data_IF_285979503581
#
_entry.id   IF_285979503581
#
_cell.length_a   1.000
_cell.length_b   1.000
_cell.length_c   1.000
_cell.angle_alpha   90.00
_cell.angle_beta   90.00
_cell.angle_gamma   90.00
#
_symmetry.space_group_name_H-M   'P 1'
#
loop_
_entity.id
_entity.type
_entity.pdbx_description
1 polymer ?
#
# COMPACT_ATOMS: atom_id res chain seq x y z
N UNK A 1 -20.81 5.85 -7.56
CA UNK A 1 -21.53 6.44 -6.82
C UNK A 1 -21.31 7.50 -6.50
N UNK A 2 -22.00 8.91 -7.02
CA UNK A 2 -21.31 9.53 -6.86
C UNK A 2 -21.72 10.71 -6.11
N UNK A 3 -23.19 9.88 -5.29
CA UNK A 3 -23.53 10.53 -3.87
C UNK A 3 -22.57 10.24 -2.39
N UNK A 4 -22.03 8.73 -2.85
CA UNK A 4 -20.96 8.48 -1.60
C UNK A 4 -19.54 8.54 -1.69
N UNK A 5 -19.17 9.80 -2.72
CA UNK A 5 -17.82 9.87 -3.00
C UNK A 5 -16.71 8.80 -2.98
N UNK A 6 -16.88 7.48 -3.15
CA UNK A 6 -16.48 6.14 -3.35
C UNK A 6 -16.32 5.64 -4.51
N UNK A 7 -15.33 5.54 -4.75
CA UNK A 7 -14.93 4.42 -6.48
C UNK A 7 -15.01 2.95 -6.34
N UNK A 8 -15.64 1.57 -6.42
CA UNK A 8 -15.32 1.03 -6.07
C UNK A 8 -14.24 0.66 -7.83
N UNK A 9 -13.04 -0.11 -7.39
CA UNK A 9 -12.59 -0.45 -8.70
C UNK A 9 -11.75 -1.72 -8.79
N UNK A 10 -12.23 -2.71 -9.93
CA UNK A 10 -11.52 -3.92 -9.78
C UNK A 10 -9.99 -4.16 -10.15
N UNK A 11 -9.21 -5.36 -10.17
CA UNK A 11 -7.84 -5.31 -10.89
C UNK A 11 -7.78 -4.61 -12.26
N UNK A 12 -7.12 -4.60 -12.76
CA UNK A 12 -6.77 -4.60 -14.09
C UNK A 12 -5.40 -4.75 -14.19
N UNK A 13 -4.91 -5.15 -16.16
CA UNK A 13 -4.08 -5.16 -16.30
C UNK A 13 -3.77 -6.54 -17.31
N UNK A 14 -3.52 -6.86 -18.13
CA UNK A 14 -2.86 -8.31 -19.09
C UNK A 14 -2.28 -7.81 -20.03
N UNK A 15 -0.89 -7.79 -19.08
CA UNK A 15 0.41 -7.66 -19.59
C UNK A 15 0.73 -7.88 -20.85
N UNK A 16 0.43 -8.64 -21.53
CA UNK A 16 0.69 -9.82 -22.78
C UNK A 16 -0.13 -9.30 -23.69
N UNK A 17 -1.32 -8.49 -23.64
CA UNK A 17 -2.45 -8.05 -24.09
C UNK A 17 -2.99 -6.23 -24.22
N UNK A 18 -2.55 -5.75 -23.10
CA UNK A 18 -2.67 -4.64 -23.04
C UNK A 18 -0.97 -4.00 -21.69
N UNK A 19 -0.48 -3.16 -22.45
CA UNK A 19 0.70 -2.90 -21.60
C UNK A 19 0.19 -2.14 -20.81
N UNK A 20 0.66 -1.85 -19.57
CA UNK A 20 1.11 -1.47 -18.35
C UNK A 20 0.72 0.01 -18.04
N UNK A 21 1.44 0.83 -19.35
CA UNK A 21 1.48 1.86 -19.32
C UNK A 21 -0.28 2.53 -19.73
N UNK A 22 -0.96 1.58 -20.18
CA UNK A 22 -2.26 1.73 -21.14
C UNK A 22 -3.25 1.64 -19.48
N UNK A 23 -3.07 0.08 -19.12
CA UNK A 23 -3.99 -0.66 -18.07
C UNK A 23 -3.78 0.19 -16.93
N UNK A 24 -2.69 0.48 -16.40
CA UNK A 24 -2.13 0.62 -14.81
C UNK A 24 -1.75 2.17 -14.97
N UNK A 25 -0.93 2.81 -15.38
CA UNK A 25 -0.39 4.15 -15.66
C UNK A 25 -1.49 4.93 -16.09
N UNK A 26 -2.48 4.88 -17.13
CA UNK A 26 -3.29 5.30 -17.59
C UNK A 26 -4.86 5.66 -16.91
N UNK A 27 -5.01 4.84 -16.19
CA UNK A 27 -6.16 4.28 -15.12
C UNK A 27 -5.74 4.73 -13.37
N UNK A 28 -5.57 3.75 -12.52
CA UNK A 28 -4.91 3.78 -11.20
C UNK A 28 -3.93 4.77 -10.91
N UNK A 29 -3.09 4.77 -11.25
CA UNK A 29 -2.40 5.88 -10.64
C UNK A 29 -2.40 7.31 -11.05
N UNK A 30 -3.44 7.55 -12.51
CA UNK A 30 -3.91 8.60 -12.42
C UNK A 30 -4.99 9.52 -11.67
N UNK A 31 -6.12 8.16 -11.27
CA UNK A 31 -7.15 8.52 -9.97
C UNK A 31 -6.59 8.89 -9.15
N UNK A 32 -4.88 7.67 -8.18
CA UNK A 32 -4.86 8.30 -6.93
C UNK A 32 -4.03 9.89 -7.24
N UNK A 33 -3.17 10.44 -8.39
CA UNK A 33 -2.70 11.39 -8.43
C UNK A 33 -4.17 12.84 -8.72
N UNK A 34 -5.16 12.90 -9.52
CA UNK A 34 -5.89 13.47 -9.74
C UNK A 34 -6.57 13.89 -8.59
N UNK A 35 -7.13 12.46 -7.93
CA UNK A 35 -8.00 12.80 -6.86
C UNK A 35 -7.12 12.74 -5.21
N UNK A 36 -6.22 13.19 -5.60
CA UNK A 36 -5.22 13.61 -4.23
C UNK A 36 -5.33 12.52 -3.05
N UNK A 37 -5.46 10.86 -3.61
CA UNK A 37 -5.76 9.90 -3.19
C UNK A 37 -4.25 9.85 -2.20
N UNK A 38 -3.79 10.34 -1.39
CA UNK A 38 -2.56 10.27 -0.47
C UNK A 38 -2.22 9.67 0.35
N UNK A 39 -3.01 8.82 0.95
CA UNK A 39 -3.37 7.59 1.67
C UNK A 39 -3.54 6.24 0.71
N UNK A 40 -2.92 5.19 1.27
CA UNK A 40 -3.38 4.07 0.52
C UNK A 40 -3.10 3.22 2.12
N UNK A 41 -4.32 2.76 2.56
CA UNK A 41 -4.53 1.99 3.58
C UNK A 41 -4.84 0.39 3.70
N UNK A 42 -3.93 0.02 4.13
CA UNK A 42 -4.20 -1.73 3.96
C UNK A 42 -4.37 -2.47 5.02
N UNK A 43 -5.44 -3.02 5.85
CA UNK A 43 -5.25 -3.48 6.86
C UNK A 43 -4.94 -5.24 6.56
N UNK A 44 -4.06 -6.00 7.67
CA UNK A 44 -3.60 -7.44 7.39
C UNK A 44 -4.06 -7.62 8.60
N UNK A 45 -5.24 -8.90 8.15
CA UNK A 45 -5.57 -9.90 9.45
C UNK A 45 -5.75 -11.24 9.02
N UNK A 46 -5.25 -11.74 10.46
CA UNK A 46 -5.13 -13.05 10.12
C UNK A 46 -6.80 -13.82 10.69
N UNK A 47 -7.70 -14.06 9.60
CA UNK A 47 -9.13 -13.95 9.77
C UNK A 47 -9.18 -15.46 9.95
N UNK A 48 -10.88 -15.46 10.76
CA UNK A 48 -11.46 -17.43 10.81
C UNK A 48 -11.46 -18.02 9.60
N UNK A 49 -11.19 -19.30 9.69
CA UNK A 49 -11.37 -20.13 8.54
C UNK A 49 -10.36 -19.43 7.53
N UNK A 50 -9.69 -18.73 7.35
CA UNK A 50 -8.68 -18.65 6.37
C UNK A 50 -6.65 -19.17 6.86
N UNK A 51 -6.58 -20.36 6.43
CA UNK A 51 -5.06 -21.13 6.70
C UNK A 51 -3.80 -19.34 6.38
N UNK A 52 -3.36 -19.34 7.66
CA UNK A 52 -1.91 -19.05 7.81
C UNK A 52 -0.68 -19.37 6.93
N UNK A 53 0.00 -19.36 6.02
CA UNK A 53 1.06 -20.28 5.67
C UNK A 53 2.40 -20.18 6.90
N UNK A 54 2.40 -19.26 7.92
CA UNK A 54 3.11 -19.03 9.04
C UNK A 54 2.88 -20.25 10.40
N UNK A 55 4.10 -20.94 10.61
CA UNK A 55 3.73 -22.13 11.64
C UNK A 55 3.05 -21.33 12.85
N UNK A 56 1.75 -21.99 13.76
CA UNK A 56 0.99 -21.66 15.13
C UNK A 56 0.75 -20.77 15.13
N UNK A 57 0.14 -19.87 13.71
CA UNK A 57 -0.84 -18.65 14.37
C UNK A 57 -2.28 -18.86 14.12
N UNK A 58 -2.60 -18.26 14.82
CA UNK A 58 -4.24 -18.71 14.86
C UNK A 58 -4.87 -16.80 14.57
N UNK A 59 -6.47 -16.64 14.00
CA UNK A 59 -7.30 -16.05 14.22
C UNK A 59 -6.87 -14.64 15.31
N UNK A 60 -6.51 -13.92 14.88
CA UNK A 60 -6.14 -12.40 16.29
C UNK A 60 -5.04 -12.51 16.35
N UNK A 61 -3.96 -13.21 15.93
CA UNK A 61 -2.53 -12.99 15.99
C UNK A 61 -1.70 -12.11 15.33
N UNK A 62 -2.39 -11.72 14.27
CA UNK A 62 -1.55 -10.81 13.23
C UNK A 62 -3.30 -10.06 13.03
N UNK A 63 -2.95 -8.46 13.31
CA UNK A 63 -4.21 -7.65 12.82
C UNK A 63 -3.19 -6.57 13.58
N UNK A 64 -2.90 -5.70 11.94
CA UNK A 64 -2.24 -4.56 11.59
C UNK A 64 -2.55 -3.47 10.85
N UNK A 65 -2.00 -2.59 10.33
CA UNK A 65 -2.24 -1.66 9.76
C UNK A 65 -1.11 -1.19 8.76
N UNK A 66 -1.20 -1.37 7.26
CA UNK A 66 -0.19 -0.83 6.57
C UNK A 66 -0.69 0.59 5.76
N UNK A 67 0.19 1.90 6.18
CA UNK A 67 -0.26 3.20 5.58
C UNK A 67 0.93 3.24 4.38
N UNK A 68 0.45 3.86 3.33
CA UNK A 68 1.68 4.03 1.78
C UNK A 68 1.61 4.90 1.23
N UNK A 69 2.29 5.70 1.21
CA UNK A 69 2.59 7.25 0.61
C UNK A 69 2.20 6.67 -0.76
N UNK A 70 1.08 7.59 -1.36
CA UNK A 70 0.59 6.82 -2.27
C UNK A 70 0.67 7.66 -4.04
N UNK A 71 1.04 9.31 -3.85
CA UNK A 71 1.07 10.22 -4.76
C UNK A 71 2.65 10.71 -5.44
N UNK A 72 3.40 10.38 -4.45
CA UNK A 72 4.78 10.53 -4.64
C UNK A 72 5.73 9.42 -4.37
N UNK A 73 6.96 9.92 -4.51
CA UNK A 73 7.99 8.50 -3.96
C UNK A 73 8.94 8.10 -4.98
N UNK A 74 8.93 6.65 -4.76
CA UNK A 74 9.72 6.17 -5.87
C UNK A 74 8.64 5.85 -7.04
N UNK A 75 8.02 6.40 -7.02
CA UNK A 75 6.35 6.02 -8.19
C UNK A 75 6.49 7.39 -8.85
N UNK A 76 7.82 8.36 -8.91
CA UNK A 76 7.44 9.67 -9.76
C UNK A 76 7.17 9.30 -10.87
N UNK A 77 7.28 9.79 -11.70
CA UNK A 77 6.93 10.54 -13.49
C UNK A 77 8.62 10.72 -13.85
N UNK A 78 9.54 11.37 -12.49
CA UNK A 78 10.32 12.33 -13.06
C UNK A 78 12.03 11.14 -13.39
N UNK A 79 12.39 11.39 -14.70
CA UNK A 79 13.62 10.68 -15.70
C UNK A 79 13.37 10.87 -16.58
N UNK A 80 14.43 10.22 -17.13
CA UNK A 80 14.45 10.03 -18.71
C UNK A 80 15.03 9.08 -19.21
N UNK A 81 15.26 9.13 -20.32
CA UNK A 81 16.88 8.20 -20.96
C UNK A 81 17.48 8.76 -21.74
N UNK A 82 18.45 8.67 -21.76
CA UNK A 82 19.31 9.35 -22.91
C UNK A 82 20.79 8.42 -23.77
N UNK A 83 20.79 8.88 -24.61
CA UNK A 83 21.25 7.10 -25.88
C UNK A 83 20.80 6.48 -26.74
N UNK A 84 19.37 6.34 -26.24
CA UNK A 84 18.47 5.04 -26.55
C UNK A 84 18.80 4.19 -27.36
N UNK A 85 18.90 2.75 -27.39
CA UNK A 85 19.04 1.32 -27.80
C UNK A 85 20.67 1.72 -28.93
N UNK A 86 21.40 2.22 -27.81
CA UNK A 86 23.19 2.00 -27.68
C UNK A 86 23.58 1.67 -26.64
N UNK A 87 24.92 0.97 -26.81
CA UNK A 87 25.92 0.81 -25.48
C UNK A 87 26.04 1.66 -24.72
N UNK A 88 25.58 2.94 -24.75
CA UNK A 88 25.35 4.02 -24.16
C UNK A 88 24.91 4.68 -23.36
N UNK A 89 23.24 3.55 -23.55
CA UNK A 89 22.24 4.11 -22.74
C UNK A 89 22.26 4.11 -21.79
N UNK A 90 21.60 5.51 -20.99
CA UNK A 90 21.50 6.05 -19.95
C UNK A 90 20.23 5.53 -18.95
N UNK A 91 19.69 5.31 -18.04
CA UNK A 91 18.01 5.73 -17.68
C UNK A 91 18.10 6.07 -16.32
N UNK A 92 17.33 6.79 -16.08
CA UNK A 92 17.12 7.65 -14.65
C UNK A 92 16.09 7.58 -14.13
N UNK A 93 15.02 7.18 -13.19
CA UNK A 93 14.22 7.61 -12.38
C UNK A 93 14.55 8.39 -10.94
N UNK A 94 13.82 9.65 -10.83
CA UNK A 94 13.82 10.13 -9.55
C UNK A 94 12.94 9.55 -8.82
N UNK A 95 13.56 9.58 -6.82
CA UNK A 95 12.71 9.65 -5.77
C UNK A 95 12.22 10.78 -5.27
N UNK A 96 11.23 11.44 -5.39
CA UNK A 96 10.75 12.95 -5.19
C UNK A 96 9.76 12.43 -3.73
N UNK A 97 10.28 13.29 -2.41
CA UNK A 97 9.69 13.69 -0.78
C UNK A 97 9.51 14.62 -1.14
N UNK A 98 8.48 15.07 -0.86
CA UNK A 98 8.09 16.73 -0.44
C UNK A 98 7.44 16.65 0.75
N UNK A 99 8.11 17.85 1.49
CA UNK A 99 7.60 18.17 2.56
C UNK A 99 6.09 17.80 2.98
N UNK A 100 5.10 18.38 2.40
CA UNK A 100 3.44 18.13 2.04
C UNK A 100 3.48 16.23 2.15
N UNK A 101 3.99 16.15 1.32
CA UNK A 101 3.41 14.59 0.90
C UNK A 101 3.91 14.03 2.05
N UNK A 102 5.71 13.84 2.60
CA UNK A 102 5.73 13.21 3.65
C UNK A 102 4.77 13.54 4.62
N UNK A 103 4.54 15.00 5.44
CA UNK A 103 4.24 15.34 6.65
C UNK A 103 2.60 14.64 6.61
N UNK A 104 1.88 14.91 5.31
CA UNK A 104 0.30 14.77 5.60
C UNK A 104 0.45 12.59 5.86
N UNK A 105 1.08 11.66 5.14
CA UNK A 105 1.08 10.58 5.11
C UNK A 105 1.39 10.47 6.69
N UNK A 106 2.40 10.60 7.19
CA UNK A 106 2.81 10.52 8.70
C UNK A 106 1.76 11.02 9.93
N UNK A 107 1.24 12.15 9.52
CA UNK A 107 0.37 12.66 10.04
C UNK A 107 -1.05 11.75 10.44
N UNK A 108 -1.23 11.09 9.17
CA UNK A 108 -2.66 9.99 9.05
C UNK A 108 -2.00 8.86 9.94
N UNK A 109 -1.21 8.26 10.07
CA UNK A 109 -0.22 7.29 10.67
C UNK A 109 -0.25 7.13 12.10
N UNK A 110 0.11 8.25 12.12
CA UNK A 110 0.32 8.69 13.60
C UNK A 110 -1.22 8.87 14.35
N UNK A 111 -2.06 9.73 13.29
CA UNK A 111 -3.65 9.96 14.35
C UNK A 111 -4.52 8.25 14.11
N UNK A 112 -3.64 7.92 13.48
CA UNK A 112 -4.34 6.03 13.30
C UNK A 112 -3.93 5.29 14.96
N UNK A 113 -2.91 5.22 14.62
CA UNK A 113 -1.60 4.79 15.78
C UNK A 113 -2.64 4.97 17.01
N UNK A 114 -3.12 6.47 17.15
CA UNK A 114 -3.10 6.77 18.30
C UNK A 114 -4.77 6.61 19.22
N UNK A 115 -5.75 6.31 17.91
CA UNK A 115 -7.07 5.57 18.09
C UNK A 115 -6.78 3.98 18.61
N UNK A 116 -6.46 3.37 18.07
CA UNK A 116 -5.58 2.00 18.56
C UNK A 116 -5.22 1.78 19.92
N UNK A 117 -5.58 0.53 20.34
CA UNK A 117 -5.17 -0.20 21.95
C UNK A 117 -3.76 0.28 21.73
N UNK A 118 -2.87 -0.88 20.91
CA UNK A 118 -1.51 -0.69 21.37
C UNK A 118 -1.37 0.59 21.09
N UNK A 119 -1.03 1.67 20.19
CA UNK A 119 -0.70 3.32 20.29
C UNK A 119 0.64 3.26 19.96
N UNK A 120 1.00 1.99 18.62
CA UNK A 120 1.96 1.83 18.42
C UNK A 120 2.55 1.95 16.67
N UNK A 121 3.11 2.62 16.61
CA UNK A 121 3.24 2.81 15.26
C UNK A 121 5.46 2.14 14.86
N UNK A 122 5.49 1.80 13.62
CA UNK A 122 6.43 1.36 12.65
C UNK A 122 6.62 1.68 11.98
N UNK A 123 7.97 2.49 11.83
CA UNK A 123 8.48 3.55 10.37
C UNK A 123 9.48 2.48 9.57
N UNK A 124 8.77 2.13 8.34
CA UNK A 124 9.59 1.67 7.56
C UNK A 124 10.71 2.77 6.69
N UNK A 125 11.89 2.22 6.45
CA UNK A 125 12.97 3.32 5.94
C UNK A 125 14.43 2.48 5.74
N UNK A 126 15.19 2.88 4.97
CA UNK A 126 16.34 2.54 4.28
C UNK A 126 17.62 3.74 4.44
N UNK A 127 17.73 4.18 5.48
CA UNK A 127 18.74 5.58 5.08
C UNK A 127 19.59 4.87 5.53
N UNK A 128 20.08 3.73 5.81
CA UNK A 128 21.57 3.05 6.00
C UNK A 128 22.07 3.13 4.54
N UNK A 129 21.07 3.03 3.25
CA UNK A 129 21.67 2.75 2.16
C UNK A 129 21.01 3.84 0.98
N UNK A 130 20.22 4.35 1.15
CA UNK A 130 19.44 5.32 0.59
C UNK A 130 19.81 6.80 1.51
N UNK A 131 20.95 7.67 1.22
CA UNK A 131 21.43 8.50 2.19
C UNK A 131 20.97 9.88 1.87
N UNK A 132 19.55 10.28 0.87
CA UNK A 132 19.17 11.54 0.58
C UNK A 132 17.51 11.58 1.23
N UNK A 133 16.81 10.35 0.55
CA UNK A 133 15.53 10.63 0.73
C UNK A 133 14.94 9.83 2.04
N UNK A 134 15.71 8.54 2.48
CA UNK A 134 15.61 8.11 3.99
C UNK A 134 15.69 8.83 5.01
N UNK A 135 16.82 9.46 5.43
CA UNK A 135 17.44 10.11 6.08
C UNK A 135 16.51 11.32 6.79
N UNK A 136 15.96 12.18 5.63
CA UNK A 136 14.97 12.59 5.41
C UNK A 136 13.33 12.56 5.76
N UNK A 137 12.79 11.13 5.54
CA UNK A 137 12.00 10.52 6.32
C UNK A 137 12.26 10.58 7.62
N UNK A 138 12.91 9.63 7.75
CA UNK A 138 13.28 9.21 9.26
C UNK A 138 13.57 10.82 10.08
N UNK A 139 13.54 11.59 9.50
CA UNK A 139 13.41 12.89 10.55
C UNK A 139 12.46 13.82 10.52
N UNK A 140 11.26 13.10 9.39
CA UNK A 140 10.20 13.71 9.36
C UNK A 140 9.12 13.09 10.58
N UNK A 141 9.89 11.36 10.56
CA UNK A 141 9.23 10.73 11.10
C UNK A 141 9.35 11.16 13.05
N UNK A 142 10.42 11.46 13.39
CA UNK A 142 10.92 12.14 14.38
C UNK A 142 10.40 13.44 15.28
N UNK A 143 10.21 14.49 13.95
CA UNK A 143 9.63 15.63 14.39
C UNK A 143 7.91 15.52 14.20
N UNK A 144 7.32 14.55 13.27
CA UNK A 144 5.97 14.18 13.89
C UNK A 144 6.04 13.75 15.06
N UNK A 145 6.67 12.17 15.55
CA UNK A 145 6.15 11.92 16.84
C UNK A 145 6.35 12.67 17.92
N UNK A 146 6.67 14.17 18.17
CA UNK A 146 6.99 14.76 19.31
C UNK A 146 5.50 15.76 19.45
N UNK A 147 4.61 15.42 17.85
CA UNK A 147 3.49 15.65 18.36
C UNK A 147 2.38 14.96 18.81
N UNK A 148 2.57 13.73 19.44
CA UNK A 148 1.84 12.33 19.44
C UNK A 148 2.33 11.94 20.57
N UNK A 149 3.08 12.87 21.51
CA UNK A 149 3.69 11.71 23.17
C UNK A 149 3.11 10.56 23.49
N UNK A 150 1.96 10.09 23.28
CA UNK A 150 1.02 8.69 23.52
C UNK A 150 1.50 7.79 22.91
N UNK A 151 1.97 8.01 21.58
CA UNK A 151 2.46 6.65 20.59
C UNK A 151 3.91 6.79 20.94
N UNK A 152 3.96 5.38 20.82
CA UNK A 152 5.20 4.75 20.98
C UNK A 152 5.40 4.41 19.64
N UNK A 153 7.11 4.76 19.23
CA UNK A 153 7.06 3.88 17.64
C UNK A 153 8.61 3.71 17.49
N UNK A 154 8.67 2.63 16.69
CA UNK A 154 10.34 2.87 16.18
C UNK A 154 10.50 2.76 14.63
N UNK A 155 11.67 1.89 14.28
CA UNK A 155 11.99 2.43 12.80
C UNK A 155 12.18 0.77 12.60
N UNK A 156 12.25 0.90 11.27
CA UNK A 156 13.13 -0.81 10.76
C UNK A 156 13.84 -0.68 9.27
N UNK A 157 14.92 -0.58 8.83
CA UNK A 157 15.66 -0.67 7.22
C UNK A 157 14.40 -1.95 6.97
N UNK A 158 13.71 -1.95 5.66
CA UNK A 158 13.06 -2.41 4.62
C UNK A 158 13.32 -4.12 4.87
N UNK A 159 14.41 -4.18 4.65
CA UNK A 159 14.80 -5.86 4.58
C UNK A 159 14.65 -6.44 5.82
N UNK A 160 15.18 -5.81 6.75
CA UNK A 160 14.72 -6.20 8.15
C UNK A 160 13.54 -6.39 8.87
N UNK A 161 12.71 -5.79 8.15
CA UNK A 161 11.02 -5.17 8.67
C UNK A 161 10.28 -6.50 7.92
N UNK A 162 11.16 -6.71 6.34
CA UNK A 162 9.94 -7.75 5.50
C UNK A 162 10.48 -9.56 6.52
N UNK A 163 11.47 -9.58 7.28
CA UNK A 163 12.01 -10.58 7.96
C UNK A 163 10.82 -10.75 9.43
N UNK A 164 11.05 -9.75 9.90
CA UNK A 164 9.78 -9.56 11.31
C UNK A 164 8.68 -9.76 10.57
N UNK A 165 7.88 -9.47 9.41
CA UNK A 165 6.63 -9.29 9.17
C UNK A 165 6.54 -11.37 8.84
N UNK A 166 7.28 -11.72 9.00
CA UNK A 166 7.77 -13.13 8.86
C UNK A 166 7.56 -13.84 10.14
N UNK A 167 8.48 -13.78 10.90
CA UNK A 167 9.29 -13.96 12.36
C UNK A 167 8.22 -13.54 13.44
N UNK A 168 7.66 -12.52 13.39
CA UNK A 168 6.94 -11.81 14.19
C UNK A 168 6.02 -10.50 14.09
N UNK A 169 5.06 -11.22 13.16
CA UNK A 169 4.07 -10.29 12.75
C UNK A 169 3.18 -9.76 13.93
N UNK A 170 2.95 -10.03 15.18
CA UNK A 170 2.40 -10.11 15.66
C UNK A 170 2.56 -8.44 16.84
N UNK A 171 3.89 -8.35 16.47
CA UNK A 171 4.31 -6.95 17.26
C UNK A 171 3.68 -5.82 16.92
N UNK A 172 3.66 -5.58 15.10
CA UNK A 172 2.75 -4.85 14.19
C UNK A 172 1.34 -4.03 14.90
N UNK A 173 0.94 -2.86 14.78
CA UNK A 173 -0.05 -2.36 14.98
C UNK A 173 -0.07 -1.34 13.73
N UNK A 174 0.17 -0.06 13.40
CA UNK A 174 0.25 0.85 12.28
C UNK A 174 1.91 0.66 11.63
N UNK A 175 1.94 0.54 10.97
CA UNK A 175 2.99 0.53 9.43
C UNK A 175 3.01 1.38 8.98
N UNK A 176 4.03 2.53 8.87
CA UNK A 176 3.89 3.67 7.79
C UNK A 176 4.85 3.34 7.23
N UNK A 177 4.78 3.99 5.17
CA UNK A 177 5.98 3.22 4.90
C UNK A 177 6.00 4.22 3.47
N UNK A 178 6.97 4.67 2.81
CA UNK A 178 7.19 5.30 1.27
C UNK A 178 6.34 4.88 0.23
N UNK A 179 6.12 5.01 -0.84
CA UNK A 179 5.53 4.59 -1.64
C UNK A 179 5.80 3.08 -2.26
N UNK A 180 7.26 3.00 -2.70
CA UNK A 180 7.95 1.92 -2.89
C UNK A 180 7.45 1.02 -1.82
N UNK A 181 8.13 1.31 -0.29
CA UNK A 181 8.41 -0.25 0.83
C UNK A 181 6.94 -0.26 1.25
N UNK A 182 5.86 0.74 0.71
CA UNK A 182 4.57 0.16 1.32
C UNK A 182 3.88 -0.74 0.67
N UNK A 183 4.33 -0.60 -0.93
CA UNK A 183 3.79 -1.59 -1.68
C UNK A 183 4.29 -3.08 -1.57
N UNK A 184 5.25 -3.49 -1.36
CA UNK A 184 6.16 -4.71 -0.81
C UNK A 184 5.45 -5.18 0.71
N UNK A 185 5.60 -4.13 1.16
CA UNK A 185 5.06 -4.50 2.71
C UNK A 185 3.42 -4.86 2.60
N UNK A 186 2.99 -4.19 1.84
CA UNK A 186 0.75 -4.34 1.61
C UNK A 186 0.85 -5.95 0.78
N UNK A 187 2.02 -6.54 -0.01
CA UNK A 187 1.74 -7.61 -0.88
C UNK A 187 1.73 -8.43 0.46
N UNK A 188 3.32 -8.39 1.41
CA UNK A 188 4.14 -9.25 2.07
C UNK A 188 2.91 -9.82 3.45
N UNK A 189 2.24 -8.55 3.66
CA UNK A 189 1.38 -8.55 5.39
C UNK A 189 0.07 -9.87 4.81
N UNK A 190 -0.52 -9.22 3.24
CA UNK A 190 -1.63 -10.70 3.07
C UNK A 190 -0.99 -12.55 2.80
N UNK A 191 0.53 -12.31 2.39
CA UNK A 191 0.75 -13.30 2.12
C UNK A 191 1.12 -14.44 3.58
N UNK A 192 1.25 -13.57 4.67
CA UNK A 192 1.70 -14.08 5.85
C UNK A 192 0.74 -14.63 6.27
N UNK A 193 -0.63 -13.99 6.08
CA UNK A 193 -1.75 -14.39 6.75
C UNK A 193 -2.85 -15.06 5.60
N UNK A 194 -2.20 -15.77 4.36
CA UNK A 194 -2.92 -16.25 3.46
C UNK A 194 -4.38 -15.75 2.83
N UNK A 195 -4.40 -14.55 2.94
CA UNK A 195 -5.84 -12.91 2.53
C UNK A 195 -5.11 -12.62 1.41
N UNK A 196 -4.36 -13.08 0.95
CA UNK A 196 -3.90 -12.15 -0.45
C UNK A 196 -5.18 -11.59 -1.76
N UNK A 197 -5.65 -13.02 -1.74
CA UNK A 197 -7.11 -12.93 -2.71
C UNK A 197 -8.17 -12.46 -2.18
N UNK A 198 -8.58 -11.24 -0.81
CA UNK A 198 -9.36 -11.23 -0.01
C UNK A 198 -8.64 -9.63 0.64
N UNK A 199 -7.22 -9.48 0.20
CA UNK A 199 -7.34 -8.31 0.79
C UNK A 199 -7.65 -6.71 0.89
N UNK A 200 -7.99 -6.23 1.48
CA UNK A 200 -8.26 -4.58 0.70
C UNK A 200 -7.38 -3.95 0.77
N UNK A 201 -7.98 -2.58 -0.18
CA UNK A 201 -7.19 -1.42 -0.40
C UNK A 201 -7.85 -0.30 -0.53
N UNK A 202 -8.13 0.73 0.38
CA UNK A 202 -8.25 1.88 -0.07
C UNK A 202 -7.35 3.36 -0.60
N UNK A 203 -7.64 3.89 -1.51
CA UNK A 203 -6.99 5.05 -1.62
C UNK A 203 -7.50 6.19 -1.44
N UNK A 204 -7.43 6.88 -0.40
CA UNK A 204 -7.66 7.36 0.25
C UNK A 204 -7.76 8.97 0.33
N UNK A 205 -8.44 10.08 0.24
CA UNK A 205 -8.50 11.50 0.19
C UNK A 205 -9.10 12.09 1.66
N UNK A 206 -8.64 12.08 2.56
CA UNK A 206 -8.91 12.14 4.12
C UNK A 206 -9.79 13.44 4.67
N UNK A 207 -9.22 14.07 3.56
CA UNK A 207 -10.31 15.45 3.70
C UNK A 207 -11.53 15.26 3.11
N UNK A 208 -12.24 14.23 1.99
CA UNK A 208 -13.22 14.15 1.87
C UNK A 208 -13.35 14.95 0.56
N UNK A 209 -12.37 15.88 -0.18
CA UNK A 209 -12.64 16.76 -1.13
C UNK A 209 -12.66 16.16 -2.28
N UNK A 210 -12.20 14.77 -2.68
CA UNK A 210 -12.46 14.00 -3.56
C UNK A 210 -12.40 12.84 -3.38
N UNK A 211 -13.44 11.83 -4.16
CA UNK A 211 -13.43 10.46 -4.02
C UNK A 211 -11.93 9.63 -3.68
N UNK A 212 -12.45 8.57 -2.75
CA UNK A 212 -11.62 7.83 -2.41
C UNK A 212 -12.18 6.29 -3.25
N UNK A 213 -10.99 5.48 -3.67
CA UNK A 213 -11.14 4.29 -4.33
C UNK A 213 -10.50 3.49 -3.35
N UNK A 214 -11.49 2.31 -3.71
CA UNK A 214 -11.71 0.68 -3.06
C UNK A 214 -11.04 -0.18 -4.11
N UNK A 215 -10.00 -1.03 -3.93
CA UNK A 215 -9.77 -1.88 -5.21
C UNK A 215 -9.21 -3.45 -4.08
N UNK A 216 -8.96 -4.46 -4.47
CA UNK A 216 -8.17 -5.49 -4.07
C UNK A 216 -6.87 -5.11 -3.94
N UNK A 217 -6.45 -5.70 -3.10
CA UNK A 217 -4.60 -5.76 -2.99
C UNK A 217 -3.68 -6.64 -4.63
N UNK A 218 -4.40 -8.05 -4.70
CA UNK A 218 -3.86 -8.78 -5.56
C UNK A 218 -4.17 -7.93 -7.18
N UNK A 219 -3.11 -8.15 -7.72
CA UNK A 219 -3.59 -8.22 -8.97
C UNK A 219 -4.58 -8.53 -10.67
N UNK A 220 -4.61 -8.86 -11.39
CA UNK A 220 -5.76 -9.67 -11.99
C UNK A 220 -5.59 -11.00 -12.25
N UNK A 221 -4.41 -11.35 -12.22
CA UNK A 221 -4.01 -13.13 -12.27
C UNK A 221 -4.89 -13.40 -13.21
N UNK A 222 -4.13 -12.99 -14.48
CA UNK A 222 -4.05 -13.86 -15.82
C UNK A 222 -4.38 -15.32 -16.22
N UNK A 223 -3.23 -15.98 -15.42
CA UNK A 223 -2.79 -17.50 -15.56
C UNK A 223 -4.46 -18.00 -14.94
N UNK A 224 -5.22 -17.27 -14.19
CA UNK A 224 -6.28 -18.20 -13.89
C UNK A 224 -7.71 -18.05 -14.28
N UNK A 225 -7.20 -16.79 -15.52
CA UNK A 225 -8.60 -16.58 -15.95
C UNK A 225 -9.53 -17.28 -16.77
N UNK A 226 -10.80 -17.46 -16.79
CA UNK A 226 -11.90 -18.50 -17.11
C UNK A 226 -11.80 -20.13 -16.51
N UNK A 227 -11.10 -20.27 -15.34
CA UNK A 227 -11.04 -21.14 -14.50
C UNK A 227 -12.35 -20.90 -13.37
N UNK A 228 -12.93 -19.91 -13.10
CA UNK A 228 -14.21 -19.83 -12.51
C UNK A 228 -13.69 -20.31 -10.91
N UNK A 229 -12.01 -20.04 -10.55
CA UNK A 229 -11.82 -20.43 -9.33
C UNK A 229 -11.18 -18.96 -8.43
N UNK A 230 -11.39 -17.71 -9.41
CA UNK A 230 -10.81 -16.31 -8.34
C UNK A 230 -11.77 -15.94 -7.43
N UNK A 231 -11.83 -15.97 -6.42
CA UNK A 231 -12.74 -15.06 -5.13
C UNK A 231 -11.97 -14.07 -4.77
N UNK A 232 -12.49 -12.48 -5.22
CA UNK A 232 -11.81 -11.21 -4.73
C UNK A 232 -12.61 -10.57 -3.33
N UNK A 233 -12.38 -9.75 -3.04
CA UNK A 233 -13.06 -9.31 -2.17
C UNK A 233 -14.16 -8.17 -2.57
N UNK A 234 -14.16 -7.96 -3.95
CA UNK A 234 -15.05 -7.10 -4.66
C UNK A 234 -16.20 -8.03 -4.49
N UNK A 235 -16.70 -9.25 -5.35
CA UNK A 235 -17.57 -10.11 -5.26
C UNK A 235 -17.68 -10.62 -4.07
N UNK A 236 -17.11 -10.08 -2.87
CA UNK A 236 -17.77 -10.42 -1.49
C UNK A 236 -18.73 -9.19 -1.28
N UNK A 237 -18.08 -8.15 -1.59
CA UNK A 237 -18.80 -6.95 -1.47
C UNK A 237 -19.86 -6.43 -2.13
N UNK A 238 -19.98 -7.31 -3.75
CA UNK A 238 -21.33 -6.99 -4.42
C UNK A 238 -21.87 -7.82 -5.03
N UNK A 239 -21.92 -9.36 -3.88
CA UNK A 239 -22.55 -10.18 -4.95
C UNK A 239 -23.92 -10.08 -5.97
N UNK A 240 -24.66 -8.78 -5.48
CA UNK A 240 -25.90 -7.96 -6.35
C UNK A 240 -25.62 -7.77 -7.70
N UNK A 241 -24.76 -7.27 -7.83
CA UNK A 241 -24.63 -6.59 -9.31
C UNK A 241 -23.80 -7.57 -10.31
N UNK A 242 -23.74 -9.03 -9.50
CA UNK A 242 -22.82 -9.92 -10.85
C UNK A 242 -24.53 -10.92 -11.91
N UNK A 243 -25.42 -10.71 -10.86
CA UNK A 243 -26.69 -11.10 -11.62
C UNK A 243 -27.08 -10.45 -12.51
N UNK A 244 -27.10 -8.99 -12.33
CA UNK A 244 -27.24 -8.15 -13.40
C UNK A 244 -26.42 -7.88 -14.60
N UNK A 245 -25.34 -8.59 -15.11
CA UNK A 245 -24.79 -8.73 -16.49
C UNK A 245 -24.22 -9.73 -17.02
N UNK A 246 -25.20 -10.74 -16.34
CA UNK A 246 -25.41 -12.43 -16.91
C UNK A 246 -26.25 -12.39 -18.50
#
# INVERSE_FOLDING_TARGET
DVYKRQIFFGSVGWPEKIPDHISLWGSLLKFRREFDQYINLRPVKLMPGVPSPLANRKPGDIDFYIIRENTEGEYSSIGGKMFPDTEREIVMQETIMSRVGVDRVLKFAFELANKTEKKHLTSATKSNGISITMPYWDERVENMAKQYSEVKWDKYHIDILCAHFVLNPDKFNVVVASNLFGDILSDLGPACTGTIGIAPSGNINPEKKFPSLFEPVHGSAPDIAGQGIALSLIHISEPTRQEVIS
#
